data_IF_676573119494
#
_entry.id   IF_676573119494
#
_cell.length_a   1.000
_cell.length_b   1.000
_cell.length_c   1.000
_cell.angle_alpha   90.00
_cell.angle_beta   90.00
_cell.angle_gamma   90.00
#
_symmetry.space_group_name_H-M   'P 1'
#
loop_
_entity.id
_entity.type
_entity.pdbx_description
1 polymer ?
#
# COMPACT_ATOMS: atom_id res chain seq x y z
N UNK A 1 4.34 -1.55 20.59
CA UNK A 1 3.71 -2.68 20.50
C UNK A 1 4.16 -3.89 19.00
N UNK A 2 4.23 -4.94 19.47
CA UNK A 2 4.30 -5.88 18.78
C UNK A 2 3.61 -5.60 16.90
N UNK A 3 4.22 -5.39 15.69
CA UNK A 3 3.36 -5.55 14.70
C UNK A 3 2.28 -6.74 14.46
N UNK A 4 1.39 -6.20 13.93
CA UNK A 4 0.45 -7.44 13.61
C UNK A 4 0.96 -8.42 12.37
N UNK A 5 0.86 -10.10 13.16
CA UNK A 5 1.36 -10.97 12.25
C UNK A 5 0.87 -10.63 11.14
N UNK A 6 1.57 -10.87 9.67
CA UNK A 6 0.64 -10.45 8.52
C UNK A 6 -0.12 -11.85 7.78
N UNK A 7 -1.15 -11.81 7.74
CA UNK A 7 -2.40 -12.30 7.04
C UNK A 7 -1.64 -13.02 5.95
N UNK A 8 -2.20 -14.67 6.11
CA UNK A 8 -1.60 -15.48 4.75
C UNK A 8 -2.76 -15.31 3.22
N UNK A 9 -4.17 -14.87 4.09
CA UNK A 9 -5.06 -14.79 2.84
C UNK A 9 -6.06 -13.19 2.38
N UNK A 10 -5.97 -12.08 3.72
CA UNK A 10 -6.42 -10.80 3.12
C UNK A 10 -5.39 -9.83 3.54
N UNK A 11 -5.72 -8.84 2.11
CA UNK A 11 -4.89 -7.78 2.26
C UNK A 11 -5.40 -6.33 2.55
N UNK A 12 -4.67 -5.59 2.59
CA UNK A 12 -5.17 -3.82 2.47
C UNK A 12 -4.79 -3.39 1.36
N UNK A 13 -5.72 -2.69 0.53
CA UNK A 13 -4.73 -2.50 -0.75
C UNK A 13 -5.40 -0.37 -0.80
N UNK A 14 -4.41 0.26 -1.05
CA UNK A 14 -4.43 1.47 -1.31
C UNK A 14 -3.98 2.12 -1.95
N UNK A 15 -5.24 2.81 -2.93
CA UNK A 15 -4.64 3.46 -4.37
C UNK A 15 -4.35 4.89 -3.58
N UNK A 16 -3.08 5.28 -4.54
CA UNK A 16 -3.31 6.73 -4.06
C UNK A 16 -2.60 7.94 -5.18
N UNK A 17 -2.91 9.17 -5.48
CA UNK A 17 -2.56 9.66 -6.68
C UNK A 17 -2.16 11.25 -6.19
N UNK A 18 -1.10 11.84 -6.15
CA UNK A 18 -0.72 13.29 -5.78
C UNK A 18 -1.43 13.39 -4.44
N UNK A 19 -1.41 12.36 -3.28
CA UNK A 19 -2.41 12.34 -2.23
C UNK A 19 -1.30 13.30 -1.38
N UNK A 20 0.55 13.35 -1.71
CA UNK A 20 1.31 14.48 -0.77
C UNK A 20 1.55 13.12 0.36
N UNK A 21 2.85 13.40 0.65
CA UNK A 21 3.82 12.17 1.68
C UNK A 21 3.22 12.14 2.68
N UNK A 22 3.21 13.61 3.49
CA UNK A 22 2.88 13.53 4.81
C UNK A 22 1.12 12.95 5.05
N UNK A 23 0.41 12.74 4.46
CA UNK A 23 -1.10 12.16 4.32
C UNK A 23 -0.98 10.45 4.17
N UNK A 24 -0.07 10.35 3.00
CA UNK A 24 -0.04 9.14 2.77
C UNK A 24 0.39 8.30 3.49
N UNK A 25 1.55 8.35 4.32
CA UNK A 25 2.48 8.51 5.43
C UNK A 25 1.31 7.95 6.22
N UNK A 26 1.01 9.08 7.04
CA UNK A 26 -0.03 8.79 8.07
C UNK A 26 -0.70 7.94 7.84
N UNK A 27 -2.07 8.11 6.88
CA UNK A 27 -2.73 6.96 6.31
C UNK A 27 -2.28 5.61 6.58
N UNK A 28 -0.91 5.07 5.86
CA UNK A 28 -0.46 3.49 5.67
C UNK A 28 0.05 3.38 7.52
N UNK A 29 0.50 4.43 7.89
CA UNK A 29 0.76 4.03 9.50
C UNK A 29 -0.02 3.87 10.26
N UNK A 30 -1.45 4.58 9.96
CA UNK A 30 -2.47 4.07 11.19
C UNK A 30 -3.00 2.64 10.53
N UNK A 31 -3.30 2.49 8.85
CA UNK A 31 -3.74 1.49 8.77
C UNK A 31 -2.80 0.17 9.61
N UNK A 32 -1.63 0.03 9.44
CA UNK A 32 -0.53 -0.56 9.87
C UNK A 32 -0.11 -1.12 11.37
N UNK A 33 -1.11 -0.24 11.86
CA UNK A 33 -1.22 -0.36 13.95
C UNK A 33 -2.09 -1.57 13.54
N UNK A 34 -3.06 -1.92 13.11
CA UNK A 34 -4.08 -2.58 12.73
C UNK A 34 -4.22 -3.57 12.19
N UNK A 35 -3.70 -3.89 10.75
CA UNK A 35 -3.50 -4.62 10.01
C UNK A 35 -2.00 -5.10 9.09
N UNK A 36 -1.67 -6.15 9.08
CA UNK A 36 -0.81 -6.37 7.54
C UNK A 36 -0.75 -7.75 7.14
N UNK A 37 -0.93 -7.60 5.45
CA UNK A 37 0.07 -6.93 4.69
C UNK A 37 -1.16 -5.63 4.29
N UNK A 38 -0.21 -4.85 3.85
CA UNK A 38 -0.74 -3.56 3.43
C UNK A 38 0.19 -3.06 2.05
N UNK A 39 -0.63 -2.83 1.04
CA UNK A 39 -0.45 -2.68 -0.39
C UNK A 39 -1.03 -1.17 -0.78
N UNK A 40 0.36 -0.40 -0.99
CA UNK A 40 -0.17 1.34 -1.60
C UNK A 40 -0.15 0.95 -3.46
N UNK A 41 -0.45 1.25 -4.31
CA UNK A 41 -0.39 1.71 -5.80
C UNK A 41 0.00 3.12 -5.38
N UNK A 42 0.25 3.80 -5.96
CA UNK A 42 1.00 5.16 -6.72
C UNK A 42 0.96 4.90 -8.09
N UNK A 43 -0.62 5.36 -8.16
CA UNK A 43 -1.01 5.62 -9.88
C UNK A 43 -1.00 7.09 -10.53
N UNK A 44 0.78 6.67 -10.82
CA UNK A 44 1.11 7.90 -11.42
C UNK A 44 1.42 9.12 -10.63
N UNK A 45 1.66 9.05 -9.23
CA UNK A 45 2.50 10.05 -8.60
C UNK A 45 3.53 10.48 -8.78
N UNK A 46 3.70 11.89 -8.75
CA UNK A 46 4.82 12.88 -8.93
C UNK A 46 5.35 13.32 -7.96
N UNK A 47 4.37 13.27 -6.73
CA UNK A 47 4.77 14.10 -5.78
C UNK A 47 6.16 13.24 -4.54
N UNK A 48 5.71 13.86 -3.58
CA UNK A 48 7.05 12.84 -2.57
C UNK A 48 6.16 11.99 -1.68
N UNK A 49 5.25 11.50 -2.21
CA UNK A 49 4.37 9.98 -1.95
C UNK A 49 5.50 8.74 -1.72
N UNK A 50 6.28 8.24 -3.18
CA UNK A 50 7.21 7.38 -2.54
C UNK A 50 8.13 7.42 -1.90
N UNK A 51 8.98 8.52 -1.56
CA UNK A 51 9.90 8.95 -0.90
C UNK A 51 9.22 9.04 0.65
N UNK A 52 7.82 9.27 0.93
CA UNK A 52 7.49 9.14 2.10
C UNK A 52 7.26 7.79 2.76
N UNK A 53 7.07 6.57 1.93
CA UNK A 53 5.90 5.27 2.08
C UNK A 53 7.90 4.54 2.30
N UNK A 54 9.02 4.67 1.46
CA UNK A 54 10.39 3.97 1.55
C UNK A 54 10.99 4.77 3.02
N UNK A 55 11.05 5.71 3.31
CA UNK A 55 11.12 6.15 4.24
C UNK A 55 10.38 5.70 5.73
N UNK A 56 9.15 5.81 5.75
CA UNK A 56 8.44 5.11 6.56
C UNK A 56 8.87 3.31 6.82
N UNK A 57 9.03 2.74 5.25
CA UNK A 57 9.45 1.08 5.84
C UNK A 57 10.78 1.23 6.32
N UNK A 58 11.58 1.90 5.82
CA UNK A 58 13.02 1.65 6.57
C UNK A 58 12.97 1.66 8.09
N UNK A 59 12.60 3.21 8.69
CA UNK A 59 12.29 3.15 9.75
C UNK A 59 11.84 2.71 10.77
N UNK A 60 10.68 1.71 10.18
CA UNK A 60 9.95 0.88 10.94
C UNK A 60 10.68 -0.53 10.78
N UNK A 61 11.66 -0.24 9.72
CA UNK A 61 12.06 -2.10 9.17
C UNK A 61 11.14 -3.06 8.82
N UNK A 62 10.17 -1.89 7.86
CA UNK A 62 9.27 -3.40 7.25
C UNK A 62 9.44 -4.34 5.96
N UNK A 63 9.03 -5.46 6.47
CA UNK A 63 9.66 -5.80 4.75
C UNK A 63 8.84 -5.74 3.70
N UNK A 64 8.92 -6.60 2.99
CA UNK A 64 7.88 -6.55 1.84
C UNK A 64 6.66 -7.53 1.72
N UNK A 65 6.44 -8.44 3.12
CA UNK A 65 5.41 -9.17 3.46
C UNK A 65 4.30 -8.05 4.37
N UNK A 66 4.95 -6.66 4.65
CA UNK A 66 4.13 -6.15 5.67
C UNK A 66 4.05 -4.89 4.94
N UNK A 67 4.43 -4.12 4.16
CA UNK A 67 4.54 -3.03 3.45
C UNK A 67 4.85 -3.15 1.59
N UNK A 68 4.28 -3.39 1.00
CA UNK A 68 4.22 -3.18 -0.48
C UNK A 68 4.02 -1.57 -1.80
N UNK A 69 5.03 -1.53 -1.75
CA UNK A 69 4.70 -0.01 -2.78
C UNK A 69 4.57 -0.79 -4.26
N UNK A 70 3.63 -0.56 -4.81
CA UNK A 70 3.49 -0.69 -6.11
C UNK A 70 2.92 0.81 -6.95
N UNK A 71 3.69 0.54 -7.80
CA UNK A 71 3.58 2.37 -9.08
C UNK A 71 3.47 2.30 -10.41
N UNK A 72 2.39 2.56 -10.69
CA UNK A 72 3.01 2.65 -12.51
C UNK A 72 2.74 4.11 -13.04
N UNK A 73 2.82 4.41 -14.37
CA UNK A 73 2.50 5.99 -14.55
C UNK A 73 2.31 5.03 -16.54
N UNK A 74 1.28 6.34 -17.08
CA UNK A 74 0.83 7.51 -15.97
C UNK A 74 -0.04 7.09 -15.23
N UNK A 75 -0.87 8.01 -14.65
CA UNK A 75 -2.30 7.67 -14.03
C UNK A 75 -2.75 7.29 -14.86
N UNK A 76 -4.08 6.50 -14.35
CA UNK A 76 -5.24 5.25 -14.98
C UNK A 76 -6.23 5.50 -14.07
N UNK A 77 -6.46 5.95 -13.19
CA UNK A 77 -7.69 6.34 -12.22
C UNK A 77 -7.65 4.78 -11.46
N UNK A 78 -8.68 5.15 -10.15
CA UNK A 78 -8.42 4.17 -9.14
C UNK A 78 -8.98 2.97 -9.58
N UNK A 79 -9.84 2.81 -10.19
CA UNK A 79 -9.90 1.09 -10.86
C UNK A 79 -8.97 0.49 -11.42
N UNK A 80 -8.21 1.62 -12.82
CA UNK A 80 -6.97 0.58 -12.84
C UNK A 80 -5.97 -0.16 -12.23
N UNK A 81 -5.99 1.33 -10.86
CA UNK A 81 -4.61 1.00 -9.97
C UNK A 81 -5.22 -0.14 -8.73
N UNK A 82 -6.67 -0.72 -8.44
CA UNK A 82 -7.09 -1.38 -7.91
C UNK A 82 -6.80 -2.90 -8.44
N UNK A 83 -7.40 -2.57 -10.15
CA UNK A 83 -6.93 -3.88 -11.05
C UNK A 83 -5.96 -4.11 -11.05
N UNK A 84 -4.77 -3.32 -10.80
CA UNK A 84 -3.16 -3.55 -11.36
C UNK A 84 -2.81 -4.56 -10.15
N UNK A 85 -3.06 -3.99 -9.05
CA UNK A 85 -2.74 -5.19 -7.74
C UNK A 85 -3.76 -6.73 -7.65
N UNK A 86 -4.51 -6.37 -8.17
CA UNK A 86 -5.31 -7.92 -7.89
C UNK A 86 -5.18 -9.27 -8.52
N UNK A 87 -4.13 -9.13 -9.76
CA UNK A 87 -3.79 -10.09 -10.04
C UNK A 87 -2.33 -10.15 -9.57
N UNK A 88 -1.63 -9.62 -8.95
CA UNK A 88 -0.01 -9.72 -8.11
C UNK A 88 -0.81 -10.14 -6.54
N UNK A 89 -2.11 -9.87 -6.32
CA UNK A 89 -2.35 -10.30 -5.00
C UNK A 89 -3.23 -11.67 -5.00
N UNK A 90 -3.50 -11.99 -6.31
CA UNK A 90 -4.17 -13.46 -5.94
C UNK A 90 -3.06 -14.31 -6.67
N UNK A 91 -2.25 -13.80 -6.99
CA UNK A 91 -0.54 -14.79 -7.26
C UNK A 91 0.11 -14.77 -5.77
N UNK A 92 0.15 -14.20 -4.89
CA UNK A 92 0.68 -13.88 -3.59
C UNK A 92 -0.38 -14.80 -3.26
N UNK A 93 -1.39 -15.47 -3.25
CA UNK A 93 -2.23 -16.26 -2.11
C UNK A 93 -3.10 -15.54 -1.56
N UNK A 94 -3.74 -14.01 -1.81
CA UNK A 94 -4.53 -13.08 -1.34
C UNK A 94 -5.85 -13.51 -1.76
N UNK A 95 -7.18 -14.09 -0.98
CA UNK A 95 -8.53 -14.48 -1.35
C UNK A 95 -9.09 -13.60 -1.17
N UNK A 96 -9.02 -12.04 -0.53
CA UNK A 96 -9.84 -10.93 0.04
C UNK A 96 -9.08 -10.34 0.20
N UNK A 97 -9.62 -8.92 -0.24
CA UNK A 97 -8.94 -7.56 -0.73
C UNK A 97 -9.82 -6.48 0.07
N UNK A 98 -9.63 -5.51 0.70
CA UNK A 98 -10.04 -4.26 1.36
C UNK A 98 -8.99 -3.09 1.00
N UNK A 99 -10.15 -2.33 0.20
CA UNK A 99 -9.66 -1.00 -0.56
C UNK A 99 -10.06 0.21 0.32
N UNK A 100 -9.19 1.04 1.09
CA UNK A 100 -8.81 2.47 1.58
C UNK A 100 -8.32 3.46 0.94
N UNK A 101 -9.08 4.60 0.86
CA UNK A 101 -8.79 5.53 0.14
C UNK A 101 -7.28 6.53 1.21
N UNK A 102 -7.02 6.77 -0.09
CA UNK A 102 -5.41 7.51 0.92
C UNK A 102 -5.64 8.71 1.73
#
# INVERSE_FOLDING_TARGET
MPFALPSASRLVLIPSYNTGGRLLRRTVEEVLEFWSPVWVILDGSQDDSLQALEALRSQRALDQGQLRILSHWPNRGKGAAIESALEPAQRAGFTHVMTFDA
#
